data_IF_533211478433
#
_entry.id   IF_533211478433
#
_cell.length_a   1.000
_cell.length_b   1.000
_cell.length_c   1.000
_cell.angle_alpha   90.00
_cell.angle_beta   90.00
_cell.angle_gamma   90.00
#
_symmetry.space_group_name_H-M   'P 1'
#
loop_
_entity.id
_entity.type
_entity.pdbx_description
1 polymer ?
#
# COMPACT_ATOMS: atom_id res chain seq x y z
N UNK A 1 -11.69 -18.46 -12.64
CA UNK A 1 -12.71 -17.71 -12.28
C UNK A 1 -12.39 -15.93 -12.91
N UNK A 2 -13.36 -15.68 -13.69
CA UNK A 2 -13.70 -14.81 -14.42
C UNK A 2 -14.50 -13.02 -14.38
N UNK A 3 -13.89 -12.11 -14.82
CA UNK A 3 -14.56 -11.34 -14.09
C UNK A 3 -16.40 -10.50 -14.43
N UNK A 4 -16.28 -10.95 -15.92
CA UNK A 4 -18.21 -10.82 -16.33
C UNK A 4 -19.05 -11.98 -15.48
N UNK A 5 -18.28 -13.18 -14.99
CA UNK A 5 -19.07 -13.76 -14.11
C UNK A 5 -19.72 -13.48 -12.74
N UNK A 6 -19.16 -12.39 -12.13
CA UNK A 6 -19.32 -11.81 -11.03
C UNK A 6 -19.46 -10.04 -11.19
N UNK A 7 -19.40 -9.51 -11.83
CA UNK A 7 -19.72 -8.17 -12.24
C UNK A 7 -20.76 -7.15 -11.76
N UNK A 8 -21.98 -8.07 -12.18
CA UNK A 8 -22.88 -7.69 -11.54
C UNK A 8 -23.56 -8.09 -10.43
N UNK A 9 -22.58 -8.93 -9.98
CA UNK A 9 -22.94 -9.30 -8.03
C UNK A 9 -22.59 -7.86 -7.01
N UNK A 10 -22.78 -6.68 -6.57
CA UNK A 10 -22.08 -6.38 -5.87
C UNK A 10 -21.18 -6.70 -4.91
N UNK A 11 -21.68 -7.36 -4.40
CA UNK A 11 -20.88 -7.93 -2.66
C UNK A 11 -19.73 -8.86 -3.13
N UNK A 12 -19.52 -9.90 -4.27
CA UNK A 12 -18.53 -10.70 -4.76
C UNK A 12 -17.82 -9.88 -5.34
N UNK A 13 -17.90 -8.84 -6.25
CA UNK A 13 -17.04 -7.52 -7.02
C UNK A 13 -16.27 -6.59 -5.80
N UNK A 14 -16.80 -6.51 -4.60
CA UNK A 14 -16.23 -6.12 -3.70
C UNK A 14 -15.49 -7.02 -2.88
N UNK A 15 -15.57 -7.86 -2.58
CA UNK A 15 -14.82 -9.47 -1.85
C UNK A 15 -13.60 -9.59 -2.57
N UNK A 16 -13.94 -10.13 -3.96
CA UNK A 16 -12.88 -10.21 -4.29
C UNK A 16 -12.25 -9.86 -5.04
N UNK A 17 -11.80 -8.89 -6.20
CA UNK A 17 -11.02 -7.43 -6.10
C UNK A 17 -11.18 -6.33 -5.18
N UNK A 18 -12.03 -5.89 -4.69
CA UNK A 18 -12.40 -4.79 -3.59
C UNK A 18 -12.15 -3.44 -4.34
N UNK A 19 -12.89 -3.46 -5.40
CA UNK A 19 -13.40 -2.13 -5.82
C UNK A 19 -14.85 -2.63 -6.51
N UNK A 20 -15.34 -1.23 -6.26
CA UNK A 20 -16.93 -1.19 -7.34
C UNK A 20 -16.71 -1.87 -8.53
N UNK A 21 -17.99 -1.82 -9.44
CA UNK A 21 -17.68 -1.92 -10.61
C UNK A 21 -17.38 -0.70 -11.33
N UNK A 22 -17.20 0.51 -11.39
CA UNK A 22 -17.46 1.94 -11.34
C UNK A 22 -16.00 2.09 -11.17
N UNK A 23 -15.33 1.80 -10.19
CA UNK A 23 -13.98 1.93 -9.81
C UNK A 23 -13.15 0.76 -10.73
N UNK A 24 -13.54 -0.08 -11.16
CA UNK A 24 -12.96 -0.92 -12.13
C UNK A 24 -12.49 -1.04 -13.26
N UNK A 25 -13.96 0.20 -13.77
CA UNK A 25 -14.03 0.20 -15.25
C UNK A 25 -13.42 1.48 -15.52
N UNK A 26 -13.19 2.41 -14.12
CA UNK A 26 -12.07 3.44 -13.94
C UNK A 26 -10.65 3.47 -14.13
N UNK A 27 -10.14 2.21 -13.74
CA UNK A 27 -9.12 1.94 -13.82
C UNK A 27 -8.67 0.83 -14.83
N UNK A 28 -9.23 0.04 -15.17
CA UNK A 28 -8.92 -0.73 -16.28
C UNK A 28 -8.41 0.22 -17.92
N UNK A 29 -9.13 1.26 -17.88
CA UNK A 29 -8.70 1.93 -19.19
C UNK A 29 -7.39 2.33 -19.06
N UNK A 30 -6.57 3.04 -17.80
CA UNK A 30 -5.07 3.21 -17.80
C UNK A 30 -4.28 1.62 -17.75
N UNK A 31 -5.00 0.79 -17.05
CA UNK A 31 -4.33 -0.63 -17.33
C UNK A 31 -4.04 -1.09 -18.24
N UNK A 32 -5.11 -0.94 -19.30
CA UNK A 32 -5.50 -1.18 -20.76
C UNK A 32 -3.98 -0.70 -21.40
N UNK A 33 -3.86 0.20 -21.53
CA UNK A 33 -2.74 1.13 -21.95
C UNK A 33 -1.69 0.64 -21.47
N UNK A 34 -1.10 0.34 -20.10
CA UNK A 34 -0.22 -0.12 -19.71
C UNK A 34 0.27 -1.42 -20.29
N UNK A 35 -1.00 -2.18 -20.22
CA UNK A 35 -0.40 -3.48 -20.86
C UNK A 35 -0.17 -3.75 -21.93
N UNK A 36 -1.17 -3.12 -22.88
CA UNK A 36 -0.67 -2.74 -24.31
C UNK A 36 0.69 -1.98 -24.83
N UNK A 37 1.30 -1.32 -24.36
CA UNK A 37 2.59 -0.74 -24.08
C UNK A 37 3.78 -1.96 -24.28
N UNK A 38 3.32 -2.43 -23.03
CA UNK A 38 4.37 -3.79 -22.55
C UNK A 38 4.31 -4.88 -23.27
N UNK A 39 3.06 -5.38 -23.80
CA UNK A 39 2.76 -6.55 -24.55
C UNK A 39 3.08 -6.63 -26.12
N UNK A 40 3.20 -5.73 -26.47
CA UNK A 40 3.80 -4.86 -27.77
C UNK A 40 4.96 -5.11 -28.21
N UNK A 41 6.09 -4.99 -26.49
CA UNK A 41 6.88 -4.93 -26.59
C UNK A 41 8.01 -5.94 -26.13
N UNK A 42 7.55 -6.61 -25.17
CA UNK A 42 8.01 -7.75 -24.27
C UNK A 42 6.93 -9.01 -24.61
N UNK A 43 7.91 -9.87 -24.08
CA UNK A 43 7.13 -11.53 -23.83
C UNK A 43 6.92 -11.57 -22.47
N UNK A 44 6.13 -12.42 -21.73
CA UNK A 44 5.43 -12.51 -20.40
C UNK A 44 6.82 -12.56 -19.79
N UNK A 45 7.76 -13.27 -20.14
CA UNK A 45 9.18 -13.68 -19.79
C UNK A 45 10.17 -12.39 -19.63
N UNK A 46 9.66 -10.97 -19.98
CA UNK A 46 10.30 -9.69 -19.84
C UNK A 46 11.62 -9.41 -21.23
N UNK A 47 11.24 -10.43 -22.40
CA UNK A 47 12.61 -10.33 -23.51
C UNK A 47 11.96 -9.59 -24.07
N UNK A 48 12.66 -8.87 -24.77
CA UNK A 48 12.21 -7.59 -25.72
C UNK A 48 11.83 -8.64 -27.42
N UNK A 49 10.91 -8.46 -28.01
CA UNK A 49 10.48 -9.25 -28.78
C UNK A 49 10.74 -8.61 -30.37
N UNK A 50 10.88 -9.38 -30.99
CA UNK A 50 11.81 -9.12 -32.77
C UNK A 50 10.24 -8.42 -33.41
N UNK A 51 8.95 -9.26 -33.60
CA UNK A 51 7.87 -8.88 -33.81
C UNK A 51 7.05 -8.31 -33.30
N UNK A 52 5.98 -7.43 -33.25
CA UNK A 52 4.84 -7.07 -32.94
C UNK A 52 3.96 -8.38 -32.34
N UNK A 53 3.35 -8.66 -31.22
CA UNK A 53 2.80 -9.58 -30.77
C UNK A 53 1.16 -9.27 -30.56
N UNK A 54 -0.17 -9.51 -30.77
CA UNK A 54 -1.40 -9.39 -30.31
C UNK A 54 -1.71 -10.68 -29.51
N UNK A 55 -2.70 -10.39 -28.54
CA UNK A 55 -3.18 -11.09 -27.55
C UNK A 55 -4.01 -12.23 -27.85
N UNK A 56 -3.41 -13.64 -27.36
CA UNK A 56 -3.80 -14.31 -27.97
C UNK A 56 -5.36 -15.18 -27.44
N UNK A 57 -5.98 -15.43 -28.45
CA UNK A 57 -7.31 -15.55 -27.69
C UNK A 57 -6.96 -16.97 -27.15
N UNK A 58 -5.84 -17.92 -27.38
CA UNK A 58 -5.82 -19.11 -26.08
C UNK A 58 -4.81 -18.97 -25.26
N UNK A 59 -4.82 -17.69 -24.95
CA UNK A 59 -4.51 -16.93 -23.45
C UNK A 59 -5.08 -17.63 -22.35
N UNK A 60 -4.28 -17.99 -21.39
CA UNK A 60 -5.44 -18.35 -20.18
C UNK A 60 -6.05 -17.09 -19.41
N UNK A 61 -5.55 -15.71 -19.48
CA UNK A 61 -5.95 -14.77 -19.43
C UNK A 61 -6.31 -14.07 -20.78
N UNK A 62 -7.41 -14.59 -21.40
CA UNK A 62 -7.38 -13.83 -22.92
C UNK A 62 -8.21 -12.26 -22.80
N UNK A 63 -8.94 -11.59 -21.98
CA UNK A 63 -9.30 -10.67 -21.41
C UNK A 63 -8.64 -9.14 -20.72
N UNK A 64 -8.55 -8.35 -20.77
CA UNK A 64 -7.64 -7.37 -20.30
C UNK A 64 -8.21 -7.28 -18.76
N UNK A 65 -9.52 -7.22 -18.92
CA UNK A 65 -10.33 -7.53 -17.69
C UNK A 65 -9.89 -8.55 -16.68
N UNK A 66 -10.06 -9.79 -17.35
CA UNK A 66 -9.75 -10.83 -16.55
C UNK A 66 -7.97 -10.90 -15.75
N UNK A 67 -7.36 -9.96 -16.53
CA UNK A 67 -5.67 -9.89 -16.09
C UNK A 67 -5.81 -8.94 -14.78
N UNK A 68 -6.78 -7.96 -14.69
CA UNK A 68 -6.77 -7.00 -14.05
C UNK A 68 -7.45 -7.39 -12.74
N UNK A 69 -8.51 -8.08 -13.05
CA UNK A 69 -9.35 -9.24 -11.98
C UNK A 69 -7.95 -9.94 -10.96
N UNK A 70 -7.04 -10.61 -11.97
CA UNK A 70 -6.35 -11.86 -11.48
C UNK A 70 -5.51 -11.05 -10.33
N UNK A 71 -4.70 -9.80 -10.58
CA UNK A 71 -3.84 -9.56 -9.95
C UNK A 71 -4.59 -9.05 -8.58
N UNK A 72 -5.99 -8.72 -8.57
CA UNK A 72 -6.69 -7.51 -8.23
C UNK A 72 -6.97 -8.59 -6.47
N UNK A 73 -7.58 -9.66 -7.21
CA UNK A 73 -8.17 -10.52 -6.69
C UNK A 73 -6.69 -11.28 -5.75
N UNK A 74 -5.55 -11.60 -6.51
CA UNK A 74 -4.53 -11.66 -5.23
C UNK A 74 -3.85 -11.36 -4.39
N UNK A 75 -3.86 -9.49 -4.64
CA UNK A 75 -3.77 -8.47 -4.17
C UNK A 75 -4.84 -8.53 -3.01
N UNK A 76 -5.94 -9.06 -2.39
CA UNK A 76 -7.20 -8.87 -2.07
C UNK A 76 -7.14 -9.62 -0.88
N UNK A 77 -7.50 -10.95 -1.58
CA UNK A 77 -7.33 -11.95 -0.85
C UNK A 77 -6.10 -12.69 -0.17
N UNK A 78 -4.69 -12.82 -0.84
CA UNK A 78 -3.58 -13.04 -0.46
C UNK A 78 -3.75 -14.71 -0.45
N UNK A 79 -4.38 -15.21 -1.53
CA UNK A 79 -4.13 -16.69 -1.45
C UNK A 79 -3.13 -17.47 -1.64
N UNK A 80 -2.75 -19.14 -0.96
CA UNK A 80 -1.95 -19.38 -2.05
C UNK A 80 -1.20 -19.51 -3.48
N UNK A 81 -0.36 -19.61 -3.80
CA UNK A 81 -0.13 -19.28 -5.55
C UNK A 81 -0.55 -20.48 -6.00
N UNK A 82 -0.72 -21.71 -5.81
CA UNK A 82 -1.41 -22.94 -6.07
C UNK A 82 -3.20 -22.72 -6.03
N UNK A 83 -3.18 -22.39 -5.00
CA UNK A 83 -5.00 -22.18 -4.85
C UNK A 83 -5.58 -20.69 -5.77
N UNK A 84 -4.64 -19.96 -5.97
CA UNK A 84 -5.07 -19.10 -7.16
C UNK A 84 -5.09 -19.23 -8.79
N UNK A 85 -4.14 -20.25 -8.72
CA UNK A 85 -4.26 -21.02 -9.70
C UNK A 85 -5.27 -21.79 -10.58
N UNK A 86 -5.52 -22.56 -9.48
CA UNK A 86 -6.69 -23.38 -9.78
C UNK A 86 -8.12 -22.42 -9.62
N UNK A 87 -8.08 -21.89 -9.00
CA UNK A 87 -9.09 -20.83 -9.47
C UNK A 87 -8.96 -20.01 -11.04
N UNK A 88 -8.02 -19.87 -11.51
CA UNK A 88 -7.77 -19.39 -13.03
C UNK A 88 -7.59 -20.41 -14.06
N UNK A 89 -7.74 -21.57 -13.49
CA UNK A 89 -7.37 -22.91 -14.31
C UNK A 89 -5.95 -22.91 -15.22
N UNK A 90 -4.88 -22.33 -14.15
CA UNK A 90 -3.51 -22.47 -15.10
C UNK A 90 -2.45 -23.47 -13.71
N UNK A 91 -1.09 -23.48 -14.32
CA UNK A 91 -0.81 -23.99 -13.27
C UNK A 91 0.12 -23.07 -12.61
N UNK A 92 0.73 -23.35 -11.27
CA UNK A 92 1.19 -22.57 -10.30
C UNK A 92 2.46 -21.70 -10.85
N UNK A 93 3.47 -22.15 -11.16
CA UNK A 93 4.25 -21.17 -11.83
C UNK A 93 4.11 -20.05 -13.28
N UNK A 94 2.67 -20.53 -13.83
CA UNK A 94 2.04 -19.64 -14.79
C UNK A 94 1.46 -18.97 -13.94
N UNK A 95 0.98 -18.98 -12.35
CA UNK A 95 0.41 -18.01 -11.58
C UNK A 95 1.37 -16.97 -11.11
N UNK A 96 2.25 -17.67 -10.95
CA UNK A 96 3.35 -16.88 -10.28
C UNK A 96 4.16 -15.68 -11.21
N UNK A 97 4.52 -15.99 -12.20
CA UNK A 97 4.47 -15.03 -13.48
C UNK A 97 3.43 -14.04 -13.72
N UNK A 98 1.90 -14.75 -13.78
CA UNK A 98 1.10 -13.45 -13.88
C UNK A 98 1.31 -12.87 -12.72
N UNK A 99 1.45 -13.33 -11.44
CA UNK A 99 1.34 -12.28 -10.19
C UNK A 99 2.33 -10.97 -10.36
N UNK A 100 3.56 -11.19 -10.67
CA UNK A 100 5.11 -10.51 -11.08
C UNK A 100 4.43 -9.28 -11.72
N UNK A 101 4.44 -9.80 -13.28
CA UNK A 101 3.90 -9.18 -14.13
C UNK A 101 3.06 -8.24 -14.23
N UNK A 102 1.89 -8.16 -13.59
CA UNK A 102 0.64 -7.50 -13.84
C UNK A 102 0.69 -6.71 -12.77
N UNK A 103 0.98 -7.20 -11.45
CA UNK A 103 1.79 -5.99 -10.35
C UNK A 103 2.46 -4.80 -10.97
N UNK A 104 3.52 -4.55 -12.26
CA UNK A 104 4.60 -4.18 -12.52
C UNK A 104 3.54 -3.25 -13.28
N UNK A 105 2.77 -3.54 -13.95
CA UNK A 105 1.18 -3.27 -14.80
C UNK A 105 0.58 -2.49 -14.29
N UNK A 106 0.02 -2.94 -13.05
CA UNK A 106 -0.43 -2.10 -11.93
C UNK A 106 -0.01 -1.00 -11.75
N UNK A 107 1.39 -1.13 -10.66
CA UNK A 107 2.39 -0.10 -10.42
C UNK A 107 1.99 1.36 -11.29
N UNK A 108 2.59 0.89 -12.63
CA UNK A 108 2.56 1.72 -13.65
C UNK A 108 1.12 2.44 -13.78
N UNK A 109 -0.02 1.70 -13.66
CA UNK A 109 -1.16 2.05 -14.03
C UNK A 109 -1.61 2.84 -12.67
N UNK A 110 -1.59 2.46 -11.93
CA UNK A 110 -1.09 3.89 -9.96
C UNK A 110 -0.46 5.03 -10.46
N UNK A 111 0.46 4.86 -10.93
CA UNK A 111 1.66 5.99 -10.87
C UNK A 111 0.86 6.87 -11.76
N UNK A 112 0.42 6.59 -13.25
CA UNK A 112 0.35 7.37 -14.46
C UNK A 112 -1.21 7.89 -13.59
N UNK A 113 -1.87 7.44 -12.59
CA UNK A 113 -2.92 8.27 -12.21
C UNK A 113 -2.93 8.88 -11.13
N UNK A 114 -1.57 9.47 -10.78
CA UNK A 114 -1.18 9.64 -10.01
C UNK A 114 -2.09 9.32 -8.56
N UNK A 115 -1.76 7.96 -7.83
CA UNK A 115 -2.10 7.47 -7.42
C UNK A 115 -1.33 6.94 -5.76
N UNK A 116 0.11 6.71 -6.34
CA UNK A 116 1.26 6.13 -5.73
C UNK A 116 1.77 7.34 -4.79
N UNK A 117 1.39 7.29 -3.38
CA UNK A 117 2.57 7.48 -2.63
C UNK A 117 4.04 7.74 -3.33
N UNK A 118 4.39 9.22 -2.78
CA UNK A 118 5.73 9.46 -2.78
C UNK A 118 6.34 8.93 -2.15
N UNK A 119 8.39 8.64 -2.20
CA UNK A 119 9.26 8.11 -2.04
C UNK A 119 10.22 9.19 -1.78
N UNK A 120 10.44 9.99 -2.13
CA UNK A 120 10.93 11.41 -2.29
C UNK A 120 10.77 12.17 -1.45
N UNK A 121 11.03 12.70 -0.30
CA UNK A 121 10.74 13.58 0.63
C UNK A 121 10.53 14.86 0.15
N UNK A 122 11.48 15.32 -0.97
CA UNK A 122 11.92 16.63 -1.66
C UNK A 122 10.56 17.16 -2.16
N UNK A 123 9.67 16.12 -2.79
CA UNK A 123 8.46 16.28 -3.46
C UNK A 123 7.25 16.65 -2.50
N UNK A 124 7.46 16.60 -1.16
CA UNK A 124 6.27 16.55 0.04
C UNK A 124 5.66 17.97 0.12
N UNK A 125 7.12 18.84 -0.25
CA UNK A 125 6.90 20.63 -0.01
C UNK A 125 5.58 20.44 -1.31
N UNK A 126 5.56 20.29 -2.51
CA UNK A 126 4.68 20.89 -3.24
C UNK A 126 3.62 19.57 -3.17
N UNK A 127 3.73 18.78 -2.78
CA UNK A 127 2.27 17.53 -2.59
C UNK A 127 1.48 18.48 -1.59
N UNK A 128 2.18 18.89 -0.45
CA UNK A 128 1.48 19.66 0.75
C UNK A 128 0.73 20.27 0.59
N UNK A 129 1.32 21.65 -0.39
CA UNK A 129 1.65 23.27 -0.39
C UNK A 129 -0.35 22.99 -0.06
N UNK A 130 -0.79 23.86 0.75
CA UNK A 130 -1.87 24.72 1.47
C UNK A 130 -2.62 23.29 2.21
N UNK A 131 -1.46 22.56 2.78
CA UNK A 131 -2.12 21.39 3.46
C UNK A 131 -1.69 22.22 4.61
N UNK A 132 -2.62 21.85 5.77
CA UNK A 132 -2.47 22.36 7.34
C UNK A 132 -1.62 21.48 8.48
N UNK A 133 -2.08 20.39 8.01
CA UNK A 133 -2.03 19.28 8.68
C UNK A 133 -1.39 18.01 8.24
N UNK A 134 -0.87 16.98 8.87
CA UNK A 134 -0.61 15.56 8.01
C UNK A 134 -0.46 14.92 9.50
N UNK A 135 -0.56 13.20 9.37
CA UNK A 135 -0.46 12.45 10.50
C UNK A 135 0.90 11.02 9.43
N UNK A 136 1.29 11.28 10.31
CA UNK A 136 2.88 10.17 10.43
C UNK A 136 2.25 9.06 11.72
N UNK A 137 2.54 7.61 10.64
CA UNK A 137 2.51 6.50 11.69
C UNK A 137 3.06 5.25 11.09
N UNK A 138 3.13 4.49 11.72
CA UNK A 138 4.33 2.94 11.37
C UNK A 138 2.80 2.01 10.94
N UNK A 139 3.45 1.47 9.87
CA UNK A 139 3.11 0.13 9.88
C UNK A 139 3.38 -1.08 9.79
N UNK A 140 3.24 -1.82 10.24
CA UNK A 140 3.78 -3.49 10.62
C UNK A 140 3.29 -4.36 9.77
N UNK A 141 3.90 -5.52 9.41
CA UNK A 141 3.47 -6.47 8.49
C UNK A 141 3.91 -8.19 8.46
N UNK A 142 3.51 -8.71 9.23
CA UNK A 142 3.96 -10.52 9.69
C UNK A 142 4.46 -10.37 8.12
N UNK A 143 5.69 -11.75 8.08
CA UNK A 143 6.46 -12.20 7.57
C UNK A 143 6.28 -13.58 7.84
N UNK A 144 6.91 -14.69 6.56
CA UNK A 144 7.18 -15.85 6.76
C UNK A 144 8.85 -15.68 7.61
N UNK A 145 8.36 -16.52 8.77
CA UNK A 145 9.77 -16.99 9.50
C UNK A 145 10.87 -17.39 8.25
N UNK A 146 11.91 -16.40 8.22
CA UNK A 146 13.34 -16.79 7.86
C UNK A 146 13.82 -17.91 7.92
N UNK A 147 14.78 -18.19 7.13
CA UNK A 147 15.80 -19.62 7.48
C UNK A 147 17.07 -19.39 8.27
N UNK A 148 17.29 -18.42 7.17
CA UNK A 148 18.59 -17.25 7.84
C UNK A 148 18.68 -16.97 9.49
N UNK A 149 19.25 -16.94 10.36
CA UNK A 149 19.54 -16.54 11.59
C UNK A 149 19.99 -14.90 11.89
N UNK A 150 20.66 -14.23 11.10
CA UNK A 150 20.55 -12.79 11.02
C UNK A 150 19.57 -12.37 10.45
N UNK A 151 18.93 -12.78 9.51
CA UNK A 151 17.37 -12.37 9.05
C UNK A 151 16.44 -12.52 9.92
N UNK A 152 16.42 -13.91 10.65
CA UNK A 152 15.65 -14.07 11.76
C UNK A 152 16.13 -13.23 13.15
N UNK A 153 16.38 -12.30 13.40
CA UNK A 153 17.17 -11.58 14.40
C UNK A 153 16.68 -10.30 13.73
N UNK A 154 16.95 -9.81 12.52
CA UNK A 154 16.41 -8.39 12.04
C UNK A 154 14.96 -8.37 11.84
N UNK A 155 13.75 -9.25 11.54
CA UNK A 155 12.52 -9.09 11.55
C UNK A 155 11.87 -9.25 12.76
N UNK A 156 12.69 -9.75 13.49
CA UNK A 156 12.14 -9.92 15.27
C UNK A 156 11.48 -8.97 15.44
N UNK A 157 10.26 -8.24 15.87
CA UNK A 157 10.07 -7.27 16.32
C UNK A 157 10.03 -6.90 17.65
N UNK A 158 10.35 -7.74 18.21
CA UNK A 158 9.68 -8.05 19.83
C UNK A 158 8.61 -7.92 20.43
N UNK A 159 7.35 -8.48 19.32
CA UNK A 159 6.38 -8.77 19.73
C UNK A 159 5.87 -10.20 19.52
N UNK A 160 6.97 -11.05 19.51
CA UNK A 160 6.87 -12.59 19.47
C UNK A 160 6.24 -12.93 17.35
N UNK A 161 6.49 -12.16 16.91
CA UNK A 161 6.51 -12.16 15.59
C UNK A 161 7.48 -11.36 14.31
N UNK A 162 7.93 -12.48 13.41
CA UNK A 162 8.88 -11.58 12.52
C UNK A 162 7.86 -10.87 11.28
N UNK A 163 8.56 -9.83 11.68
CA UNK A 163 7.80 -8.69 10.60
C UNK A 163 9.05 -7.73 9.50
N UNK A 164 7.75 -6.95 9.02
CA UNK A 164 8.94 -5.54 8.33
C UNK A 164 7.85 -4.29 8.41
N UNK A 165 8.86 -3.53 7.96
CA UNK A 165 7.98 -1.89 8.08
C UNK A 165 8.15 -1.08 7.31
N UNK A 166 7.23 -0.32 7.43
CA UNK A 166 7.17 1.06 6.60
C UNK A 166 6.23 1.82 7.81
N UNK A 167 7.24 3.19 7.46
CA UNK A 167 6.55 4.41 7.76
C UNK A 167 5.78 5.38 6.47
N UNK A 168 4.46 5.72 6.95
CA UNK A 168 3.82 6.01 5.82
C UNK A 168 2.99 7.55 6.43
N UNK A 169 3.00 8.82 5.82
CA UNK A 169 2.43 9.97 6.07
C UNK A 169 1.05 10.36 4.51
N UNK A 170 -0.05 10.83 5.75
CA UNK A 170 -1.35 11.00 4.89
C UNK A 170 -1.52 12.32 5.43
N UNK A 171 -2.68 12.82 4.41
CA UNK A 171 -3.35 13.92 4.59
C UNK A 171 -4.80 13.77 6.01
N UNK A 172 -5.78 15.02 5.89
CA UNK A 172 -6.85 14.59 6.84
C UNK A 172 -7.75 14.08 5.93
N UNK A 173 -7.53 14.39 4.85
CA UNK A 173 -9.07 13.33 4.04
C UNK A 173 -8.49 11.66 3.45
N UNK A 174 -7.25 11.03 4.45
CA UNK A 174 -6.85 9.68 4.24
C UNK A 174 -6.02 9.28 3.37
N UNK A 175 -6.00 10.20 2.50
CA UNK A 175 -4.93 10.15 1.31
C UNK A 175 -3.62 10.02 1.56
N UNK A 176 -2.82 8.97 1.65
CA UNK A 176 -1.47 8.58 1.58
C UNK A 176 -0.57 9.06 0.50
N UNK A 177 0.11 10.27 0.96
CA UNK A 177 0.43 10.80 0.33
C UNK A 177 2.89 10.58 0.20
N UNK A 178 2.96 9.69 1.76
CA UNK A 178 4.20 9.84 1.20
C UNK A 178 4.41 7.97 1.59
N UNK A 179 5.61 7.48 1.75
CA UNK A 179 5.56 6.08 2.42
C UNK A 179 6.88 5.30 2.40
N UNK A 180 7.76 5.06 3.42
CA UNK A 180 9.16 5.30 3.45
C UNK A 180 9.77 3.71 2.65
N UNK A 181 10.60 3.51 2.38
CA UNK A 181 10.78 2.13 2.26
C UNK A 181 10.92 1.12 3.26
N UNK A 182 11.01 -0.34 2.58
CA UNK A 182 10.60 -1.00 3.79
C UNK A 182 11.93 -1.35 4.68
N UNK A 183 11.77 -1.49 5.54
CA UNK A 183 13.02 -1.89 6.91
C UNK A 183 12.45 -3.33 7.77
N UNK A 184 13.37 -3.88 8.22
CA UNK A 184 13.19 -4.87 8.97
C UNK A 184 12.33 -4.62 10.21
N UNK A 185 11.79 -5.46 10.96
CA UNK A 185 10.92 -5.58 12.10
C UNK A 185 11.31 -4.82 13.26
N UNK A 186 12.87 -5.43 13.90
CA UNK A 186 13.32 -4.42 15.30
C UNK A 186 13.44 -3.25 14.78
N UNK A 187 13.69 -2.37 13.50
CA UNK A 187 14.24 -1.07 13.32
C UNK A 187 12.88 -0.50 14.02
N UNK A 188 13.62 0.58 15.19
CA UNK A 188 12.17 1.38 15.49
C UNK A 188 11.52 2.54 14.54
N UNK A 189 11.01 2.98 14.16
CA UNK A 189 9.66 3.96 13.56
C UNK A 189 10.21 5.35 13.52
N UNK A 190 10.84 6.06 14.54
CA UNK A 190 11.38 7.12 14.76
C UNK A 190 12.95 7.42 13.43
N UNK A 191 14.24 5.84 13.76
CA UNK A 191 15.01 5.82 12.99
C UNK A 191 14.93 5.70 11.79
N UNK A 192 13.54 5.19 11.35
CA UNK A 192 13.67 5.06 9.99
C UNK A 192 13.02 6.31 9.18
N UNK A 193 12.62 7.54 10.24
CA UNK A 193 12.73 9.04 10.16
C UNK A 193 13.91 9.91 9.92
N UNK A 194 14.86 8.81 11.04
CA UNK A 194 16.05 8.89 10.86
C UNK A 194 17.21 9.02 9.18
N UNK A 195 16.47 7.72 9.06
CA UNK A 195 17.43 7.47 7.65
C UNK A 195 16.68 7.80 6.47
N UNK A 196 15.26 8.25 6.32
CA UNK A 196 14.42 8.85 5.90
C UNK A 196 13.80 10.02 6.00
N UNK A 197 14.63 11.22 6.12
CA UNK A 197 14.09 12.43 6.47
C UNK A 197 13.03 12.79 5.78
N UNK A 198 11.97 13.49 6.55
CA UNK A 198 10.85 14.22 5.81
C UNK A 198 10.92 15.53 5.58
N UNK A 199 11.07 16.34 4.89
CA UNK A 199 10.96 17.35 4.32
C UNK A 199 9.43 17.72 4.28
N UNK A 200 9.33 18.61 5.11
CA UNK A 200 7.40 18.97 5.26
C UNK A 200 7.41 20.70 4.49
N UNK A 201 6.09 21.63 4.88
CA UNK A 201 6.49 22.68 4.58
C UNK A 201 6.36 23.29 5.58
N UNK A 202 6.87 24.74 6.40
CA UNK A 202 6.87 25.69 7.29
C UNK A 202 5.50 25.76 7.90
N UNK A 203 5.09 25.96 9.30
CA UNK A 203 3.86 25.66 9.87
C UNK A 203 3.56 25.08 9.94
N UNK A 204 3.45 23.70 9.33
CA UNK A 204 2.64 22.63 8.89
C UNK A 204 2.19 21.60 10.22
N UNK A 205 1.22 21.09 11.20
CA UNK A 205 0.94 20.98 12.25
C UNK A 205 1.21 18.71 11.72
N UNK A 206 2.25 18.62 12.49
CA UNK A 206 2.92 17.17 12.02
C UNK A 206 2.27 16.45 13.49
N UNK A 207 1.49 15.26 13.27
CA UNK A 207 0.01 14.34 14.23
C UNK A 207 1.06 13.04 13.79
N UNK A 208 2.00 13.07 14.88
CA UNK A 208 2.60 11.48 15.46
C UNK A 208 2.34 11.00 16.81
N UNK A 209 2.69 9.60 16.54
CA UNK A 209 2.63 8.58 18.11
C UNK A 209 3.87 9.24 18.99
N UNK A 210 4.01 7.95 20.32
CA UNK A 210 5.20 8.07 21.13
C UNK A 210 6.11 7.41 20.34
N UNK A 211 5.70 6.46 19.35
CA UNK A 211 7.01 5.47 18.68
C UNK A 211 8.08 6.92 18.26
N UNK A 212 7.33 7.96 17.83
CA UNK A 212 8.59 8.80 16.70
C UNK A 212 9.05 9.94 18.17
N UNK A 213 9.03 9.63 19.41
CA UNK A 213 9.86 10.37 19.89
C UNK A 213 10.88 10.79 19.69
N UNK A 214 11.55 12.04 19.80
CA UNK A 214 12.76 12.80 19.63
C UNK A 214 12.67 13.25 17.60
N UNK A 215 11.46 12.83 16.84
CA UNK A 215 11.70 13.16 15.20
C UNK A 215 11.07 14.91 15.33
N UNK A 216 12.22 15.65 14.87
CA UNK A 216 11.15 16.97 14.63
C UNK A 216 11.96 17.48 13.42
N UNK A 217 11.26 17.37 12.36
CA UNK A 217 11.43 18.14 11.00
C UNK A 217 11.19 19.56 11.26
N UNK A 218 12.56 19.93 10.73
CA UNK A 218 12.39 21.83 11.16
C UNK A 218 11.12 22.46 10.17
N UNK A 219 10.85 23.54 11.00
CA UNK A 219 9.67 24.16 10.69
C UNK A 219 8.31 23.47 11.16
N UNK A 220 7.86 22.42 11.62
CA UNK A 220 7.21 21.94 11.45
C UNK A 220 6.71 21.86 12.95
N UNK A 221 4.91 21.95 13.37
CA UNK A 221 4.66 21.58 14.67
C UNK A 221 3.99 20.46 15.26
N UNK A 222 5.04 19.80 16.23
CA UNK A 222 4.77 18.54 16.70
C UNK A 222 3.84 18.35 17.03
N UNK A 223 2.86 17.57 16.96
CA UNK A 223 0.86 17.21 17.83
C UNK A 223 1.35 15.70 18.37
N UNK A 224 1.91 15.15 19.53
CA UNK A 224 1.87 14.03 20.06
C UNK A 224 1.81 13.90 21.35
N UNK A 225 1.22 12.85 21.75
CA UNK A 225 0.46 12.69 22.97
C UNK A 225 1.78 12.74 24.72
N UNK A 226 1.70 13.08 25.31
CA UNK A 226 2.54 12.94 26.51
C UNK A 226 2.52 11.65 27.20
N UNK A 227 3.36 11.10 27.14
CA UNK A 227 3.98 10.16 27.58
C UNK A 227 3.60 10.28 29.42
N UNK A 228 3.21 9.12 30.27
CA UNK A 228 2.87 8.60 31.54
C UNK A 228 4.20 8.63 31.88
N UNK A 229 5.16 9.81 32.77
CA UNK A 229 6.03 9.50 33.16
C UNK A 229 6.23 8.43 34.33
N UNK A 230 7.02 7.65 34.64
CA UNK A 230 7.76 6.94 35.66
C UNK A 230 6.88 7.40 37.67
N UNK A 231 5.77 6.65 37.34
CA UNK A 231 5.58 7.11 39.04
C UNK A 231 5.08 7.93 39.58
N UNK A 232 4.18 8.60 38.08
CA UNK A 232 3.24 10.23 38.07
C UNK A 232 2.17 9.53 37.08
N UNK A 233 0.66 9.87 37.98
CA UNK A 233 -0.22 10.28 36.88
C UNK A 233 0.09 11.42 35.88
N UNK A 234 -0.79 11.29 34.94
CA UNK A 234 -1.15 12.43 33.83
C UNK A 234 -2.22 13.23 34.40
N UNK A 235 -1.98 14.58 34.64
CA UNK A 235 -3.09 15.73 35.02
C UNK A 235 -4.21 15.57 34.18
N UNK A 236 -5.48 16.06 34.76
CA UNK A 236 -6.82 16.06 34.23
C UNK A 236 -6.74 16.59 32.43
N UNK A 237 -5.97 17.43 32.02
CA UNK A 237 -5.59 18.87 31.31
C UNK A 237 -4.48 17.68 29.94
N UNK A 238 -3.71 16.90 30.90
CA UNK A 238 -3.21 16.38 29.94
C UNK A 238 -3.30 14.67 29.66
N UNK A 239 -4.55 14.42 30.20
CA UNK A 239 -5.42 13.47 29.68
C UNK A 239 -6.57 13.63 28.85
N UNK A 240 -7.14 14.68 28.65
CA UNK A 240 -7.95 15.61 27.75
C UNK A 240 -7.26 16.36 26.38
N UNK A 241 -5.66 16.45 26.48
CA UNK A 241 -5.29 16.69 25.25
C UNK A 241 -5.19 15.62 24.47
N UNK A 242 -3.92 14.33 25.42
CA UNK A 242 -3.80 13.45 24.46
C UNK A 242 -5.20 12.26 23.95
N UNK A 243 -6.78 12.71 24.54
CA UNK A 243 -7.80 12.27 23.85
C UNK A 243 -8.07 13.07 22.58
N UNK A 244 -7.71 14.54 22.83
CA UNK A 244 -8.02 15.25 21.74
C UNK A 244 -6.99 14.64 20.40
N UNK A 245 -5.57 14.58 20.87
CA UNK A 245 -4.58 14.66 19.66
C UNK A 245 -5.10 12.59 19.24
N UNK A 246 -5.28 11.55 20.03
CA UNK A 246 -5.61 10.23 19.88
C UNK A 246 -6.80 10.75 18.80
N UNK A 247 -8.27 11.17 19.00
CA UNK A 247 -9.04 11.71 18.24
C UNK A 247 -8.85 12.01 17.06
N UNK A 248 -7.87 12.88 16.23
CA UNK A 248 -7.32 13.57 15.43
C UNK A 248 -6.39 12.30 14.90
N UNK A 249 -5.87 11.39 15.55
CA UNK A 249 -4.56 10.13 14.51
C UNK A 249 -5.17 8.59 14.28
N UNK A 250 -6.91 9.02 14.47
CA UNK A 250 -7.43 7.79 14.12
C UNK A 250 -7.55 7.73 12.46
N UNK A 251 -7.38 9.15 12.44
CA UNK A 251 -7.58 9.21 10.47
C UNK A 251 -6.06 8.34 10.17
N UNK A 252 -5.18 8.26 10.81
CA UNK A 252 -3.88 7.34 10.21
C UNK A 252 -4.12 6.20 10.06
N UNK A 253 -5.02 5.85 11.17
CA UNK A 253 -5.24 4.00 11.61
C UNK A 253 -6.60 3.64 10.45
N UNK A 254 -7.53 5.32 10.10
CA UNK A 254 -8.57 4.76 9.19
C UNK A 254 -7.73 4.59 7.37
N UNK A 255 -6.46 5.85 7.37
CA UNK A 255 -5.95 4.96 5.99
C UNK A 255 -5.06 3.74 6.44
N UNK A 256 -4.23 3.74 6.89
CA UNK A 256 -3.78 2.17 7.47
C UNK A 256 -4.81 1.16 7.31
N UNK A 257 -5.81 0.96 7.79
CA UNK A 257 -6.97 0.28 7.45
C UNK A 257 -7.72 0.01 6.50
N UNK A 258 -7.25 1.01 5.54
CA UNK A 258 -8.07 1.12 4.29
C UNK A 258 -7.31 -0.05 3.06
N UNK A 259 -5.56 1.00 3.46
CA UNK A 259 -4.78 -0.04 2.34
C UNK A 259 -4.80 -1.50 2.96
N UNK A 260 -4.79 -1.78 4.27
CA UNK A 260 -4.62 -2.85 4.06
C UNK A 260 -6.32 -3.64 4.18
N UNK A 261 -7.15 -3.53 3.87
CA UNK A 261 -8.14 -3.98 2.50
C UNK A 261 -7.49 -4.80 1.56
N UNK A 262 -6.36 -4.80 0.92
CA UNK A 262 -5.22 -5.65 0.42
C UNK A 262 -4.89 -6.60 1.47
N UNK A 263 -5.26 -7.86 1.80
CA UNK A 263 -5.07 -9.13 2.64
C UNK A 263 -3.33 -9.12 2.49
N UNK A 264 -2.79 -9.09 1.69
CA UNK A 264 -1.32 -9.38 1.28
C UNK A 264 -0.46 -8.38 2.28
N UNK A 265 -0.75 -7.27 2.30
CA UNK A 265 -0.34 -6.47 3.07
C UNK A 265 -0.57 -6.11 5.16
N UNK A 266 -1.83 -7.32 5.17
CA UNK A 266 -2.36 -7.51 6.21
C UNK A 266 -1.88 -8.62 7.15
N UNK A 267 -2.13 -9.73 5.83
CA UNK A 267 -1.61 -11.22 6.47
C UNK A 267 -0.04 -11.25 6.23
N UNK A 268 0.34 -13.04 6.54
CA UNK A 268 1.67 -13.40 6.40
C UNK A 268 2.02 -13.04 5.03
N UNK A 269 3.93 -12.25 5.00
CA UNK A 269 3.25 -12.37 3.49
C UNK A 269 4.22 -12.98 3.23
N UNK A 270 4.21 -13.86 1.89
CA UNK A 270 4.79 -15.00 1.68
C UNK A 270 5.50 -15.62 0.50
N UNK A 271 6.36 -14.05 -0.07
CA UNK A 271 6.57 -14.18 -1.47
C UNK A 271 8.37 -14.16 -0.76
N UNK A 272 9.32 -14.84 -1.40
CA UNK A 272 10.59 -14.71 -1.49
C UNK A 272 11.53 -14.06 -2.31
N UNK A 273 10.44 -13.21 -3.53
CA UNK A 273 11.10 -12.30 -4.51
C UNK A 273 11.50 -10.76 -3.69
N UNK A 274 13.12 -10.79 -4.03
CA UNK A 274 13.27 -9.55 -3.69
C UNK A 274 12.56 -8.59 -3.79
N UNK A 275 12.68 -7.35 -3.37
CA UNK A 275 11.48 -5.95 -3.30
C UNK A 275 9.87 -6.35 -3.76
N UNK A 276 9.66 -7.31 -4.14
CA UNK A 276 8.14 -7.45 -4.15
C UNK A 276 7.18 -7.24 -2.60
N UNK A 277 7.52 -7.37 -1.24
CA UNK A 277 7.00 -7.00 -0.23
C UNK A 277 7.03 -5.34 -0.40
N UNK A 278 7.88 -4.80 -1.05
CA UNK A 278 8.11 -3.08 -1.09
C UNK A 278 7.00 -2.91 -2.23
N UNK A 279 6.93 -3.49 -3.22
CA UNK A 279 6.05 -3.25 -4.62
C UNK A 279 4.54 -3.63 -4.02
N UNK A 280 4.32 -4.75 -3.31
CA UNK A 280 2.88 -4.84 -3.07
C UNK A 280 2.51 -3.73 -2.24
N UNK A 281 3.10 -3.08 -1.01
CA UNK A 281 2.74 -1.88 -0.02
C UNK A 281 2.11 -0.68 -0.94
N UNK A 282 3.24 -0.22 -2.12
CA UNK A 282 3.17 0.83 -2.39
C UNK A 282 1.72 0.87 -3.62
N UNK A 283 1.44 -0.47 -4.12
CA UNK A 283 0.32 -0.72 -4.51
C UNK A 283 -1.32 -0.63 -4.06
N UNK A 284 -0.85 -1.12 -2.55
CA UNK A 284 -1.98 -1.38 -1.76
C UNK A 284 -1.92 0.16 -1.08
N UNK A 285 -0.86 1.08 -1.55
CA UNK A 285 -1.56 2.59 -0.74
C UNK A 285 -2.42 3.10 -2.01
N UNK A 286 -1.97 2.94 -3.07
CA UNK A 286 -2.22 3.10 -4.25
C UNK A 286 -3.85 2.95 -4.42
N UNK A 287 -4.17 1.73 -4.43
CA UNK A 287 -5.46 1.40 -4.26
C UNK A 287 -6.63 2.09 -3.28
N UNK A 288 -5.95 1.99 -2.16
CA UNK A 288 -6.25 3.25 -0.70
C UNK A 288 -6.75 4.17 -1.54
N UNK A 289 -5.48 5.03 -1.98
CA UNK A 289 -6.11 6.63 -2.48
C UNK A 289 -6.79 6.66 -3.87
N UNK A 290 -6.02 5.68 -4.75
CA UNK A 290 -8.10 5.58 -5.71
C UNK A 290 -9.26 5.35 -5.31
N UNK A 291 -9.20 4.32 -4.20
CA UNK A 291 -10.57 4.28 -3.36
C UNK A 291 -11.51 5.93 -3.12
N UNK A 292 -10.22 6.37 -2.46
CA UNK A 292 -10.43 7.74 -1.42
C UNK A 292 -10.95 8.93 -2.86
N UNK A 293 -10.40 8.77 -4.23
CA UNK A 293 -10.55 9.98 -4.53
C UNK A 293 -11.94 9.36 -5.46
N UNK A 294 -11.92 8.43 -6.08
CA UNK A 294 -13.58 8.24 -6.17
C UNK A 294 -14.61 8.28 -5.20
N UNK A 295 -14.69 7.98 -3.77
CA UNK A 295 -15.48 8.63 -2.90
C UNK A 295 -15.52 9.88 -2.70
N UNK A 296 -14.74 10.53 -2.85
CA UNK A 296 -15.18 12.14 -3.21
C UNK A 296 -15.76 12.60 -4.07
N UNK A 297 -15.46 12.31 -5.13
CA UNK A 297 -16.07 12.76 -6.25
C UNK A 297 -17.86 12.39 -6.15
N UNK A 298 -17.96 11.44 -5.60
CA UNK A 298 -19.48 11.27 -5.67
C UNK A 298 -19.87 12.02 -3.94
N UNK A 299 -19.10 12.41 -3.68
CA UNK A 299 -19.84 13.68 -2.40
C UNK A 299 -20.42 15.12 -3.17
N UNK A 300 -19.05 15.23 -4.18
CA UNK A 300 -19.46 17.04 -4.24
C UNK A 300 -20.67 17.04 -5.79
N UNK A 301 -20.97 15.56 -6.40
CA UNK A 301 -21.93 15.79 -7.51
C UNK A 301 -23.09 15.69 -6.63
#
# INVERSE_FOLDING_TARGET
MYYDKIRHRHSQVLAAPGLTPVEFDALLVTFKYHWDEYYSHFTLEGKLRQRISYNRKTSVLPLIQDKMFFILVYLKTNPLQELHAVQFEMTQPQANRWIHLLSEILRRTLKTLGELPDRNSKRLIHILQGCEEVLLDGTERPVQRPLDEDRQSACYSGKKTHSIKNNLLCTNNLRIVWLSSTYEGHVHDKKICDEEPLLLPRGISLWQDTGFIGHRPDGVEICMPRKKPKGKELTAVEKQENKRISGIRIKVEHAIGGMKKCRIVKERFRCHKFGFEDMVILIACGLHNFRIRHKMSHITN
#
